data_IF_391781171008
#
_entry.id   IF_391781171008
#
_cell.length_a   1.000
_cell.length_b   1.000
_cell.length_c   1.000
_cell.angle_alpha   90.00
_cell.angle_beta   90.00
_cell.angle_gamma   90.00
#
_symmetry.space_group_name_H-M   'P 1'
#
loop_
_entity.id
_entity.type
_entity.pdbx_description
1 polymer ?
#
# COMPACT_ATOMS: atom_id res chain seq x y z
N UNK A 1 16.88 -18.73 3.77
CA UNK A 1 16.15 -17.47 4.63
C UNK A 1 14.83 -17.04 4.18
N UNK A 2 13.85 -17.18 4.85
CA UNK A 2 12.85 -16.60 4.95
C UNK A 2 12.32 -15.42 4.67
N UNK A 3 11.56 -15.49 3.79
CA UNK A 3 11.25 -13.77 3.42
C UNK A 3 9.77 -13.27 4.20
N UNK A 4 9.48 -12.56 5.02
CA UNK A 4 8.33 -12.60 5.67
C UNK A 4 7.41 -12.10 4.88
N UNK A 5 5.82 -13.08 5.43
CA UNK A 5 5.17 -12.77 4.33
C UNK A 5 3.83 -11.84 5.13
N UNK A 6 2.88 -11.32 3.68
CA UNK A 6 2.07 -10.21 4.42
C UNK A 6 0.96 -10.60 3.53
N UNK A 7 -0.24 -9.87 4.03
CA UNK A 7 -1.42 -10.32 3.25
C UNK A 7 -1.77 -8.56 2.98
N UNK A 8 -2.34 -8.89 1.32
CA UNK A 8 -2.64 -7.64 0.49
C UNK A 8 -3.75 -7.08 1.18
N UNK A 9 -3.72 -5.95 1.38
CA UNK A 9 -5.67 -5.34 1.89
C UNK A 9 -6.37 -5.25 0.21
N UNK A 10 -6.01 -5.79 -1.03
CA UNK A 10 -6.96 -5.56 -2.04
C UNK A 10 -7.72 -6.93 -2.03
N UNK A 11 -6.54 -7.93 -2.27
CA UNK A 11 -7.01 -9.35 -3.18
C UNK A 11 -7.33 -10.15 -1.75
N UNK A 12 -6.77 -9.85 -0.69
CA UNK A 12 -6.77 -10.30 0.78
C UNK A 12 -5.87 -11.90 0.59
N UNK A 13 -4.83 -12.02 0.09
CA UNK A 13 -3.89 -12.90 -0.60
C UNK A 13 -2.77 -12.95 0.20
N UNK A 14 -2.28 -14.05 0.67
CA UNK A 14 -0.81 -13.66 1.19
C UNK A 14 0.18 -14.07 0.29
N UNK A 15 1.24 -12.71 0.54
CA UNK A 15 2.45 -12.92 -0.25
C UNK A 15 3.56 -12.46 0.27
N UNK A 16 4.63 -12.47 -0.24
CA UNK A 16 6.17 -12.26 0.09
C UNK A 16 6.05 -10.36 0.36
N UNK A 17 6.69 -10.14 1.43
CA UNK A 17 6.92 -9.14 1.68
C UNK A 17 7.27 -8.06 0.42
N UNK A 18 8.21 -8.81 -0.36
CA UNK A 18 9.19 -7.92 -1.63
C UNK A 18 8.00 -8.07 -2.24
N UNK A 19 7.25 -8.63 -2.59
CA UNK A 19 6.09 -8.18 -3.82
C UNK A 19 5.15 -7.64 -3.22
N UNK A 20 5.31 -6.94 -2.19
CA UNK A 20 4.09 -5.74 -1.95
C UNK A 20 4.68 -4.58 -1.19
N UNK A 21 3.74 -3.18 -1.54
CA UNK A 21 3.93 -2.00 -1.11
C UNK A 21 3.84 -1.82 0.63
N UNK A 22 4.27 -1.01 1.55
CA UNK A 22 4.37 -0.97 2.38
C UNK A 22 3.36 0.38 2.34
N UNK A 23 2.38 0.63 3.03
CA UNK A 23 1.79 1.86 3.67
C UNK A 23 1.58 2.02 4.95
N UNK A 24 1.75 3.20 5.34
CA UNK A 24 1.71 3.97 6.78
C UNK A 24 0.98 4.87 7.42
N UNK A 25 -0.13 4.95 8.98
CA UNK A 25 -0.57 5.85 8.72
C UNK A 25 -0.27 6.83 9.50
N UNK A 26 0.09 8.10 9.30
CA UNK A 26 0.80 9.71 9.54
C UNK A 26 -0.21 10.63 9.85
N UNK A 27 -0.38 10.57 10.80
CA UNK A 27 -1.91 11.50 11.37
C UNK A 27 -2.95 11.33 10.69
N UNK A 28 -3.70 10.06 10.36
CA UNK A 28 -4.57 9.92 10.17
C UNK A 28 -4.56 9.23 8.65
N UNK A 29 -3.51 9.89 7.80
CA UNK A 29 -3.50 9.85 6.52
C UNK A 29 -2.77 8.47 6.21
N UNK A 30 -3.01 8.07 4.67
CA UNK A 30 -1.78 6.76 5.16
C UNK A 30 -1.37 7.16 3.76
N UNK A 31 -0.17 6.98 3.64
CA UNK A 31 1.31 6.80 2.88
C UNK A 31 2.05 6.16 2.80
N UNK A 32 2.54 5.87 1.35
CA UNK A 32 3.36 5.02 1.15
C UNK A 32 4.98 5.14 1.64
N UNK A 33 5.42 4.02 2.07
CA UNK A 33 6.86 3.92 2.53
C UNK A 33 7.58 2.62 1.64
N UNK A 34 8.15 3.20 0.22
CA UNK A 34 8.74 2.46 -0.54
C UNK A 34 9.93 2.38 0.44
N UNK A 35 10.78 2.69 0.92
CA UNK A 35 12.08 2.33 1.66
C UNK A 35 11.75 2.21 3.00
N UNK A 36 10.01 1.56 3.30
CA UNK A 36 10.12 1.25 4.56
C UNK A 36 10.82 1.38 5.65
N UNK A 37 11.04 2.29 5.95
CA UNK A 37 11.74 2.95 6.87
C UNK A 37 10.97 3.74 7.74
N UNK A 38 9.69 3.58 7.73
CA UNK A 38 8.42 4.88 8.59
C UNK A 38 8.52 3.97 9.57
N UNK A 39 8.13 4.31 10.61
CA UNK A 39 7.87 3.81 12.01
C UNK A 39 6.50 3.71 11.74
N UNK A 40 5.52 2.68 12.95
CA UNK A 40 4.77 2.41 13.12
C UNK A 40 4.15 1.00 12.63
N UNK A 41 3.22 0.64 12.42
CA UNK A 41 1.98 -0.15 11.54
C UNK A 41 2.37 -0.31 10.33
N UNK A 42 2.66 -1.00 9.73
CA UNK A 42 2.42 -1.27 8.16
C UNK A 42 1.06 -1.94 8.08
N UNK A 43 0.56 -1.49 6.30
CA UNK A 43 -0.09 -2.17 5.54
C UNK A 43 0.34 -2.55 4.35
N UNK A 44 -0.26 -3.53 3.95
CA UNK A 44 0.41 -4.25 2.44
C UNK A 44 -0.13 -4.23 1.21
N UNK A 45 0.18 -4.00 0.16
CA UNK A 45 -0.76 -4.08 -1.18
C UNK A 45 0.25 -4.52 -2.21
N UNK A 46 -0.40 -4.83 -2.70
CA UNK A 46 0.14 -5.51 -4.29
C UNK A 46 0.09 -4.18 -4.93
N UNK A 47 1.37 -4.17 -6.02
CA UNK A 47 1.19 -2.71 -6.80
C UNK A 47 0.39 -2.61 -8.03
N UNK A 48 -0.80 -3.55 -8.14
CA UNK A 48 -1.99 -3.59 -9.31
C UNK A 48 -2.85 -2.58 -9.24
N UNK A 49 -3.47 -2.38 -10.11
CA UNK A 49 -4.23 -1.69 -10.18
C UNK A 49 -5.30 -2.50 -9.57
N UNK A 50 -5.76 -3.68 -9.46
CA UNK A 50 -6.90 -3.80 -8.95
C UNK A 50 -6.83 -4.19 -7.87
N UNK A 51 -5.83 -4.22 -7.21
CA UNK A 51 -5.71 -4.37 -5.84
C UNK A 51 -5.75 -3.12 -4.97
N UNK A 52 -4.97 -1.75 -5.59
CA UNK A 52 -5.58 -0.59 -5.29
C UNK A 52 -6.83 -0.50 -5.09
N UNK A 53 -7.62 -0.85 -6.46
CA UNK A 53 -8.94 -0.26 -6.52
C UNK A 53 -9.58 -0.85 -5.76
N UNK A 54 -9.66 -2.03 -5.60
CA UNK A 54 -10.58 -2.76 -4.44
C UNK A 54 -9.97 -1.97 -2.84
N UNK A 55 -8.92 -1.63 -2.54
CA UNK A 55 -8.65 -1.43 -1.21
C UNK A 55 -9.30 -0.05 -0.93
N UNK A 56 -9.59 1.04 -2.29
CA UNK A 56 -10.13 2.27 -1.71
C UNK A 56 -11.50 1.42 -1.90
N UNK A 57 -11.76 0.86 -2.05
CA UNK A 57 -13.43 0.47 -2.57
C UNK A 57 -14.18 0.04 -1.39
N UNK A 58 -12.99 -1.04 -0.65
CA UNK A 58 -13.48 -1.50 0.25
C UNK A 58 -12.99 -0.82 1.71
N UNK A 59 -12.24 0.04 1.83
CA UNK A 59 -12.05 0.70 3.03
C UNK A 59 -10.95 -0.09 3.62
N UNK A 60 -10.43 -0.76 2.97
CA UNK A 60 -9.53 -1.19 3.52
C UNK A 60 -8.46 -0.87 4.03
N UNK A 61 -7.50 -0.22 4.15
CA UNK A 61 -6.80 0.64 4.84
C UNK A 61 -7.07 1.03 5.78
N UNK A 62 -8.85 1.06 6.21
CA UNK A 62 -9.18 1.18 7.40
C UNK A 62 -9.05 0.51 8.30
N UNK A 63 -9.35 -0.81 7.63
CA UNK A 63 -9.64 -2.06 8.43
C UNK A 63 -8.34 -3.04 8.68
N UNK A 64 -7.26 -2.25 7.72
CA UNK A 64 -5.84 -2.81 7.88
C UNK A 64 -5.18 -2.05 9.62
N UNK A 65 -5.57 -1.01 9.39
CA UNK A 65 -5.19 -0.56 10.28
C UNK A 65 -5.52 -0.24 11.85
N UNK A 66 -6.90 -0.76 11.11
CA UNK A 66 -7.98 -1.03 12.86
C UNK A 66 -8.05 0.64 13.24
N UNK A 67 -7.88 1.64 12.16
CA UNK A 67 -8.61 3.24 12.73
C UNK A 67 -8.63 3.86 11.48
N UNK A 68 -9.26 4.97 11.75
CA UNK A 68 -9.82 5.48 10.36
C UNK A 68 -8.59 6.04 9.99
N UNK A 69 -8.78 5.76 8.42
CA UNK A 69 -7.23 6.23 7.94
C UNK A 69 -7.83 6.87 6.47
N UNK A 70 -7.44 8.14 6.06
CA UNK A 70 -7.52 8.99 4.82
C UNK A 70 -6.60 8.13 3.80
N UNK A 71 -7.11 7.85 2.83
CA UNK A 71 -6.65 7.42 1.58
C UNK A 71 -6.44 8.69 0.89
N UNK A 72 -5.62 9.56 0.60
CA UNK A 72 -5.55 10.27 -0.47
C UNK A 72 -5.90 10.38 -1.91
N UNK A 73 -6.06 10.66 -2.89
CA UNK A 73 -6.23 10.77 -4.13
C UNK A 73 -4.81 10.78 -4.51
N UNK A 74 -3.72 11.18 -4.29
CA UNK A 74 -2.82 11.31 -4.94
C UNK A 74 -1.70 10.23 -4.53
N UNK A 75 -2.51 9.52 -3.75
CA UNK A 75 -1.88 8.28 -2.76
C UNK A 75 -1.51 7.39 -4.03
N UNK A 76 -1.66 6.64 -5.19
CA UNK A 76 -1.16 6.04 -5.60
C UNK A 76 -0.94 6.91 -7.32
N UNK A 77 -1.65 7.93 -7.78
CA UNK A 77 -0.87 8.59 -8.25
C UNK A 77 0.75 8.67 -7.93
N UNK A 78 0.83 9.24 -6.73
CA UNK A 78 2.95 9.21 -6.70
C UNK A 78 3.65 8.11 -7.08
N UNK A 79 2.90 7.02 -6.61
CA UNK A 79 3.57 5.60 -7.05
C UNK A 79 3.19 5.56 -8.29
N UNK A 80 2.22 5.63 -9.07
CA UNK A 80 2.37 5.63 -10.60
C UNK A 80 3.60 6.18 -11.27
N UNK A 81 3.62 8.00 -11.14
CA UNK A 81 4.77 8.24 -11.10
C UNK A 81 5.84 7.79 -11.03
N UNK A 82 5.74 7.25 -9.87
CA UNK A 82 7.54 6.63 -9.80
C UNK A 82 7.99 5.24 -10.78
N UNK A 83 6.98 4.42 -11.04
CA UNK A 83 6.76 3.78 -11.74
C UNK A 83 7.01 3.90 -13.15
N UNK A 84 6.48 4.90 -13.81
CA UNK A 84 6.11 5.58 -14.56
C UNK A 84 7.39 6.32 -15.56
N UNK A 85 8.14 6.46 -14.81
CA UNK A 85 9.87 6.98 -15.17
C UNK A 85 9.92 6.36 -16.46
N UNK A 86 9.49 5.31 -16.80
CA UNK A 86 9.81 4.76 -17.86
C UNK A 86 9.41 5.80 -18.91
N UNK A 87 9.68 5.81 -19.59
CA UNK A 87 9.91 6.59 -20.86
C UNK A 87 8.73 7.10 -21.02
N UNK A 88 8.17 7.08 -21.06
CA UNK A 88 7.05 7.13 -21.43
C UNK A 88 6.95 8.03 -22.16
N UNK A 89 7.47 8.34 -22.20
CA UNK A 89 6.98 9.66 -22.27
C UNK A 89 7.63 9.93 -22.40
#
# INVERSE_FOLDING_TARGET
MNTPRRTCLGCRRTDDQSALQRFVLVDGVVVADPGRRLPGRGAWLHPDEECRREVLRRGGFARGFRRRAIADAELFASLATDQAVGPER
#
